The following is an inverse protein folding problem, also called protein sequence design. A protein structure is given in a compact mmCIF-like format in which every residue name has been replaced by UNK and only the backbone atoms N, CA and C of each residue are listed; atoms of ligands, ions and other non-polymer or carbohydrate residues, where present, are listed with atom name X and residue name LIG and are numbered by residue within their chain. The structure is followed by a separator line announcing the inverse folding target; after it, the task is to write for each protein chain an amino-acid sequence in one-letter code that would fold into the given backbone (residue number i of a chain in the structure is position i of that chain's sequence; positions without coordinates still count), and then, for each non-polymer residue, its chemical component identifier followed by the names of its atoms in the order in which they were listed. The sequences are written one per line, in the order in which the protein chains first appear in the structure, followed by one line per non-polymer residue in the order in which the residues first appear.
data_IF_484611171604
#
_entry.id   IF_484611171604
#
_cell.length_a   1.000
_cell.length_b   1.000
_cell.length_c   1.000
_cell.angle_alpha   90.00
_cell.angle_beta   90.00
_cell.angle_gamma   90.00
#
_symmetry.space_group_name_H-M   'P 1'
#
loop_
_entity.id
_entity.type
_entity.pdbx_description
1 polymer ?
#
# COMPACT_ATOMS: atom_id res chain seq x y z
N UNK A 1 -2.31 10.48 34.66
CA UNK A 1 -1.73 10.86 33.32
C UNK A 1 -1.30 9.61 32.88
N UNK A 2 -1.73 8.18 32.58
CA UNK A 2 -0.98 7.20 31.64
C UNK A 2 -0.07 7.46 30.77
N UNK A 3 1.16 6.90 30.31
CA UNK A 3 1.91 7.47 29.24
C UNK A 3 0.93 6.70 27.85
N UNK A 4 0.73 7.25 27.01
CA UNK A 4 -0.47 6.66 25.44
C UNK A 4 0.85 6.16 24.70
N UNK A 5 2.01 5.72 25.02
CA UNK A 5 2.55 4.67 24.65
C UNK A 5 2.06 3.21 25.15
N UNK A 6 1.37 3.32 26.16
CA UNK A 6 0.76 1.90 26.69
C UNK A 6 0.31 0.89 25.77
N UNK A 7 -0.68 1.47 25.13
CA UNK A 7 -1.41 0.53 23.28
C UNK A 7 0.03 -0.21 22.87
N UNK A 8 0.70 0.34 22.00
CA UNK A 8 1.74 0.14 21.56
C UNK A 8 2.60 -0.54 21.97
N UNK A 9 3.30 -0.63 23.47
CA UNK A 9 4.17 -1.05 24.32
C UNK A 9 3.76 -2.58 24.82
N UNK A 10 2.45 -2.50 25.07
CA UNK A 10 1.41 -4.24 24.81
C UNK A 10 1.26 -4.97 23.52
N UNK A 11 1.69 -4.11 22.30
CA UNK A 11 1.70 -5.37 20.87
C UNK A 11 2.68 -6.05 21.09
N UNK A 12 2.25 -7.22 21.26
CA UNK A 12 3.52 -8.25 21.06
C UNK A 12 3.45 -8.67 19.00
N UNK A 13 4.28 -8.01 18.58
CA UNK A 13 3.91 -7.72 17.36
C UNK A 13 4.59 -8.94 16.61
N UNK A 14 5.65 -9.67 17.31
CA UNK A 14 6.23 -11.18 16.95
C UNK A 14 4.84 -12.25 16.83
N UNK A 15 4.19 -11.92 18.20
CA UNK A 15 2.66 -12.74 18.05
C UNK A 15 2.06 -12.76 17.30
N UNK A 16 1.67 -11.93 17.35
CA UNK A 16 1.04 -10.84 15.55
C UNK A 16 1.21 -11.60 14.22
N UNK A 17 2.84 -11.36 14.21
CA UNK A 17 3.10 -11.74 13.01
C UNK A 17 3.00 -13.43 12.77
N UNK A 18 3.31 -14.04 13.40
CA UNK A 18 3.15 -15.39 13.63
C UNK A 18 2.01 -16.44 13.73
N UNK A 19 1.34 -15.72 14.56
CA UNK A 19 -0.29 -16.21 14.91
C UNK A 19 -1.20 -15.86 14.37
N UNK A 20 -1.22 -14.75 13.95
CA UNK A 20 -2.25 -14.28 13.14
C UNK A 20 -2.41 -13.99 11.45
N UNK A 21 -0.71 -13.20 10.95
CA UNK A 21 -0.54 -12.00 9.97
C UNK A 21 -0.12 -13.62 9.26
N UNK A 22 0.29 -14.48 9.36
CA UNK A 22 1.64 -15.40 8.32
C UNK A 22 0.72 -16.78 8.54
N UNK A 23 -0.84 -17.31 8.69
CA UNK A 23 -1.61 -17.70 8.78
C UNK A 23 -2.63 -17.34 7.91
N UNK A 24 -3.26 -16.04 8.44
CA UNK A 24 -4.26 -15.63 7.55
C UNK A 24 -3.48 -15.13 5.73
N UNK A 25 -2.21 -14.74 5.85
CA UNK A 25 -1.47 -14.86 4.43
C UNK A 25 -2.36 -16.44 3.59
N UNK A 26 -1.42 -17.47 4.37
CA UNK A 26 -1.16 -18.47 3.71
C UNK A 26 -2.78 -19.18 3.24
N UNK A 27 -3.80 -18.77 3.92
CA UNK A 27 -5.43 -19.38 4.24
C UNK A 27 -6.23 -18.75 3.47
N UNK A 28 -6.23 -17.51 3.24
CA UNK A 28 -7.22 -16.47 3.14
C UNK A 28 -6.51 -15.62 1.80
N UNK A 29 -5.09 -14.96 2.30
CA UNK A 29 -4.51 -14.52 0.68
C UNK A 29 -4.61 -12.60 1.22
N UNK A 30 -4.97 -12.84 2.99
CA UNK A 30 -5.18 -11.06 3.17
C UNK A 30 -5.75 -10.92 4.62
N UNK A 31 -5.17 -10.02 5.32
CA UNK A 31 -5.45 -9.89 6.59
C UNK A 31 -5.49 -8.01 6.56
N UNK A 32 -6.43 -7.95 8.04
CA UNK A 32 -6.85 -6.57 8.35
C UNK A 32 -6.02 -6.32 10.45
N UNK A 33 -5.04 -5.58 11.18
CA UNK A 33 -5.46 -5.31 12.47
C UNK A 33 -5.89 -3.68 12.73
N UNK A 34 -7.25 -4.09 13.89
CA UNK A 34 -8.07 -2.61 13.84
C UNK A 34 -7.15 -1.66 15.18
N UNK A 35 -7.35 -0.28 15.31
CA UNK A 35 -6.61 -0.13 16.26
C UNK A 35 -5.36 -0.49 16.55
N UNK A 36 -4.39 0.18 15.16
CA UNK A 36 -2.96 -0.54 15.04
C UNK A 36 -1.78 0.46 16.01
N UNK A 37 -1.92 1.21 15.45
CA UNK A 37 -1.34 2.82 16.03
C UNK A 37 -1.95 3.43 17.48
N UNK A 38 -3.06 3.11 18.10
CA UNK A 38 -4.17 3.84 18.66
C UNK A 38 -4.35 5.24 18.25
N UNK A 39 -5.01 5.89 19.21
CA UNK A 39 -5.84 7.21 18.54
C UNK A 39 -4.74 8.70 18.58
N UNK A 40 -3.91 8.19 19.21
CA UNK A 40 -3.02 9.45 19.44
C UNK A 40 -2.18 9.28 18.65
N UNK A 41 -1.48 8.58 18.09
CA UNK A 41 -0.02 8.13 16.97
C UNK A 41 -0.88 8.13 15.59
N UNK A 42 -2.11 7.79 15.45
CA UNK A 42 -3.04 7.69 14.35
C UNK A 42 -3.43 8.98 13.75
N UNK A 43 -3.53 9.92 14.88
CA UNK A 43 -4.09 11.05 14.65
C UNK A 43 -2.94 11.86 14.27
N UNK A 44 -1.32 11.97 14.47
CA UNK A 44 -0.36 12.34 14.06
C UNK A 44 -0.20 11.98 13.07
N UNK A 45 -0.54 10.92 12.25
CA UNK A 45 -0.13 10.02 11.25
C UNK A 45 -1.30 11.35 9.93
N UNK A 46 -2.28 11.15 10.35
CA UNK A 46 -3.76 11.81 9.45
C UNK A 46 -3.11 13.42 9.42
N UNK A 47 -2.83 13.99 10.42
CA UNK A 47 -2.83 15.54 10.01
C UNK A 47 -1.57 15.69 9.76
N UNK A 48 -0.44 14.95 9.30
CA UNK A 48 0.43 15.37 8.64
C UNK A 48 -0.01 14.95 6.92
N UNK A 49 -0.75 13.63 7.07
CA UNK A 49 -1.32 13.86 6.10
C UNK A 49 -1.89 14.40 5.14
N UNK A 50 -3.02 15.02 6.11
CA UNK A 50 -4.03 16.65 5.56
C UNK A 50 -3.19 17.52 5.33
N UNK A 51 -1.93 18.11 5.93
CA UNK A 51 -1.11 19.03 5.62
C UNK A 51 -0.76 18.71 4.05
N UNK A 52 -0.06 17.46 4.16
CA UNK A 52 0.23 17.37 2.71
C UNK A 52 -0.70 17.69 1.43
N UNK A 53 -1.47 17.32 1.89
CA UNK A 53 -3.06 17.40 1.18
C UNK A 53 -3.24 18.58 0.89
N UNK A 54 -3.63 19.68 1.62
CA UNK A 54 -3.77 21.27 1.80
C UNK A 54 -2.79 22.41 1.65
N UNK A 55 -1.36 21.60 1.21
CA UNK A 55 -0.39 22.13 0.79
C UNK A 55 -0.21 22.08 -0.67
N UNK A 56 -0.95 21.56 -1.34
CA UNK A 56 -0.96 21.02 -2.69
C UNK A 56 0.36 19.76 -3.04
N UNK A 57 0.50 19.30 -1.99
CA UNK A 57 2.21 18.62 -2.47
C UNK A 57 1.76 16.91 -2.96
N UNK A 58 0.33 16.76 -3.27
CA UNK A 58 0.04 15.45 -3.86
C UNK A 58 -0.28 15.90 -5.39
N UNK A 59 0.08 14.79 -5.97
CA UNK A 59 0.03 15.30 -7.63
C UNK A 59 -0.56 14.10 -8.35
N UNK A 60 -1.78 14.32 -9.27
CA UNK A 60 -2.58 12.95 -9.66
C UNK A 60 -1.49 11.85 -10.20
N UNK A 61 -1.92 10.60 -9.63
CA UNK A 61 -1.96 9.26 -9.54
C UNK A 61 -1.81 8.79 -11.23
N UNK A 62 -0.43 8.21 -11.31
CA UNK A 62 0.22 7.62 -12.38
C UNK A 62 0.25 5.87 -11.96
N UNK A 63 0.29 5.66 -13.26
CA UNK A 63 0.55 3.98 -13.45
C UNK A 63 1.62 3.61 -13.81
N UNK A 64 2.27 2.65 -13.32
CA UNK A 64 3.56 1.80 -14.18
C UNK A 64 3.60 1.44 -15.54
N UNK A 65 4.65 2.43 -16.18
CA UNK A 65 4.27 1.97 -17.71
C UNK A 65 3.77 3.23 -18.43
N UNK A 66 5.06 3.60 -19.45
CA UNK A 66 4.35 4.61 -20.09
C UNK A 66 3.93 4.22 -21.38
N UNK A 67 2.37 4.78 -21.27
CA UNK A 67 1.57 5.18 -22.26
C UNK A 67 1.65 6.70 -22.78
N UNK A 68 1.56 7.53 -23.59
CA UNK A 68 1.52 8.36 -23.70
C UNK A 68 -0.19 9.08 -24.34
N UNK A 69 -0.45 9.74 -23.99
CA UNK A 69 -1.50 10.49 -24.58
C UNK A 69 -3.13 10.20 -24.20
N UNK A 70 -3.45 9.50 -23.15
CA UNK A 70 -5.20 9.58 -22.50
C UNK A 70 -5.30 9.98 -21.55
N UNK A 71 -5.71 10.43 -20.79
CA UNK A 71 -6.57 11.23 -19.73
C UNK A 71 -6.41 10.03 -18.84
N UNK A 72 -5.27 9.79 -17.74
CA UNK A 72 -5.60 8.52 -16.86
C UNK A 72 -6.52 8.63 -15.76
N UNK A 73 -7.49 9.54 -15.69
CA UNK A 73 -8.39 9.47 -14.80
C UNK A 73 -9.30 8.66 -14.62
N UNK A 74 -9.60 7.82 -15.51
CA UNK A 74 -10.70 7.00 -15.52
C UNK A 74 -10.30 5.88 -15.05
N UNK A 75 -8.83 5.59 -14.70
CA UNK A 75 -8.46 4.51 -14.04
C UNK A 75 -8.05 4.23 -12.63
N UNK A 76 -7.36 5.39 -12.36
CA UNK A 76 -7.42 5.55 -10.75
C UNK A 76 -7.84 7.36 -10.96
N UNK A 77 -8.46 8.04 -9.43
CA UNK A 77 -8.95 9.16 -9.74
C UNK A 77 -8.29 9.62 -8.00
N UNK A 78 -6.99 9.27 -7.77
CA UNK A 78 -6.55 9.88 -6.63
C UNK A 78 -5.38 10.48 -7.28
N UNK A 79 -4.52 11.30 -5.73
CA UNK A 79 -3.66 12.23 -5.56
C UNK A 79 -2.61 11.49 -4.61
N UNK A 80 -1.52 11.27 -4.77
CA UNK A 80 -0.79 10.40 -4.33
C UNK A 80 0.75 11.42 -3.97
N UNK A 81 1.37 10.94 -3.16
CA UNK A 81 2.87 11.36 -3.10
C UNK A 81 3.85 10.43 -2.35
N UNK A 82 5.11 10.26 -2.89
CA UNK A 82 5.79 9.57 -2.21
C UNK A 82 7.18 9.72 -1.43
N UNK A 83 6.68 9.38 -0.03
CA UNK A 83 7.79 9.81 1.31
C UNK A 83 8.61 8.64 1.47
N UNK A 84 9.48 8.76 2.04
CA UNK A 84 10.57 8.11 3.09
C UNK A 84 9.98 7.80 4.26
N UNK A 85 9.49 8.93 4.88
CA UNK A 85 9.77 8.64 6.30
C UNK A 85 10.58 9.50 7.24
N UNK A 86 11.41 10.15 6.31
CA UNK A 86 12.42 10.83 6.80
C UNK A 86 12.62 12.18 6.81
N UNK A 87 11.44 12.47 6.38
CA UNK A 87 10.89 14.31 6.02
C UNK A 87 10.83 15.26 7.15
N UNK A 88 11.33 15.92 7.50
CA UNK A 88 10.67 16.61 8.66
C UNK A 88 9.16 16.68 8.99
N UNK A 89 8.39 16.77 10.32
CA UNK A 89 7.44 16.63 10.56
C UNK A 89 6.68 14.96 9.87
N UNK A 90 7.21 14.23 9.37
CA UNK A 90 6.72 13.20 9.81
C UNK A 90 7.08 11.90 10.55
N UNK A 91 7.42 12.34 11.73
CA UNK A 91 8.04 11.15 13.06
C UNK A 91 7.23 10.09 13.02
N UNK A 92 5.81 10.52 13.26
CA UNK A 92 4.75 9.19 13.50
C UNK A 92 4.69 8.73 12.42
N UNK A 93 4.83 8.72 11.14
CA UNK A 93 4.88 8.19 9.65
C UNK A 93 5.97 7.18 10.03
N UNK A 94 7.67 7.68 10.33
CA UNK A 94 8.18 7.08 10.45
C UNK A 94 8.50 5.79 11.15
N UNK A 95 7.58 6.27 12.53
CA UNK A 95 7.00 5.06 13.63
C UNK A 95 6.53 4.13 13.42
N UNK A 96 5.05 4.54 12.58
CA UNK A 96 4.31 3.84 12.13
C UNK A 96 5.26 2.92 10.68
N UNK A 97 5.89 3.00 9.78
CA UNK A 97 6.48 2.32 8.90
C UNK A 97 7.81 1.64 9.70
N UNK A 98 7.87 2.16 10.77
CA UNK A 98 9.37 1.08 11.38
C UNK A 98 8.60 -0.45 12.15
N UNK A 99 7.16 -0.25 12.65
CA UNK A 99 5.97 -0.97 12.90
C UNK A 99 5.90 -2.13 12.30
N UNK A 100 5.68 -1.68 11.03
CA UNK A 100 5.15 -2.57 9.78
C UNK A 100 6.37 -3.11 9.17
N UNK A 101 7.72 -2.50 9.67
CA UNK A 101 8.46 -3.15 9.13
C UNK A 101 9.10 -4.39 9.83
N UNK A 102 9.03 -4.01 10.93
CA UNK A 102 9.15 -5.13 12.25
C UNK A 102 8.05 -6.11 12.14
N UNK A 103 6.30 -5.89 11.90
CA UNK A 103 6.06 -7.11 11.47
C UNK A 103 6.13 -7.91 10.43
N UNK A 104 6.49 -7.47 9.13
CA UNK A 104 6.90 -8.24 7.70
C UNK A 104 8.53 -9.22 8.25
N UNK A 105 9.33 -8.49 8.96
CA UNK A 105 10.51 -9.09 9.70
C UNK A 105 10.54 -10.70 10.03
N UNK A 106 9.03 -9.80 11.54
CA UNK A 106 8.73 -11.69 12.87
C UNK A 106 8.44 -12.88 11.48
N UNK A 107 7.50 -11.45 10.39
CA UNK A 107 7.05 -12.84 9.20
C UNK A 107 7.98 -13.59 8.92
N UNK A 108 8.91 -13.35 8.32
CA UNK A 108 10.49 -13.59 8.11
C UNK A 108 10.10 -14.67 6.74
N UNK A 109 10.95 -16.00 7.47
CA UNK A 109 10.89 -17.07 6.37
C UNK A 109 9.50 -18.01 6.29
N UNK A 110 8.31 -17.59 7.59
CA UNK A 110 6.97 -17.84 7.26
C UNK A 110 6.31 -17.47 6.08
N UNK A 111 6.62 -16.71 5.64
CA UNK A 111 5.90 -16.00 4.15
C UNK A 111 6.06 -16.85 3.23
N UNK A 112 6.07 -18.04 3.27
CA UNK A 112 6.58 -19.35 2.18
C UNK A 112 7.35 -18.75 1.35
N UNK A 113 8.19 -18.87 0.13
CA UNK A 113 8.77 -18.64 -0.83
C UNK A 113 9.59 -17.82 -0.59
N UNK A 114 9.09 -16.70 -0.36
CA UNK A 114 9.31 -14.98 -0.63
C UNK A 114 10.47 -14.84 0.67
N UNK A 115 11.22 -13.84 0.36
CA UNK A 115 12.22 -13.44 0.68
C UNK A 115 12.69 -12.07 1.11
N UNK A 116 12.32 -11.20 1.95
CA UNK A 116 11.35 -9.53 1.89
C UNK A 116 13.01 -9.09 2.42
N UNK A 117 13.34 -8.37 1.57
CA UNK A 117 14.70 -7.64 1.94
C UNK A 117 14.54 -6.11 2.05
N UNK A 118 13.77 -5.31 1.36
CA UNK A 118 13.71 -4.34 1.08
C UNK A 118 11.83 -4.16 0.97
N UNK A 119 11.45 -2.46 0.78
CA UNK A 119 10.70 -1.89 0.72
C UNK A 119 10.27 -0.83 -0.13
N UNK A 120 9.20 -0.15 -0.67
CA UNK A 120 9.36 1.13 -1.45
C UNK A 120 9.12 2.06 -0.30
N UNK A 121 9.58 3.00 -1.00
CA UNK A 121 8.75 4.65 -0.08
C UNK A 121 7.13 4.37 0.06
N UNK A 122 6.71 5.16 1.06
CA UNK A 122 5.44 5.16 1.34
C UNK A 122 4.90 6.09 0.27
N UNK A 123 3.54 5.31 -0.38
CA UNK A 123 2.47 5.87 -1.02
C UNK A 123 1.66 6.49 -0.33
N UNK A 124 1.67 8.14 0.10
CA UNK A 124 0.11 8.82 0.36
C UNK A 124 -0.26 8.67 -0.47
N UNK A 125 -1.67 8.65 -0.34
CA UNK A 125 -2.95 8.39 -1.97
C UNK A 125 -4.01 9.33 -0.77
N UNK A 126 -4.51 10.58 -1.57
CA UNK A 126 -5.81 10.91 -1.30
C UNK A 126 -7.01 10.54 -2.36
N UNK A 127 -7.93 9.92 -2.55
CA UNK A 127 -9.19 9.94 -3.47
C UNK A 127 -9.71 10.87 -2.60
N UNK A 128 -9.99 12.34 -3.55
CA UNK A 128 -10.71 13.45 -2.85
C UNK A 128 -12.55 13.83 -2.82
N UNK A 129 -13.01 12.22 -3.29
CA UNK A 129 -14.56 12.35 -3.08
C UNK A 129 -14.96 12.23 -4.52
N UNK A 130 -15.87 13.04 -5.29
CA UNK A 130 -17.15 12.79 -6.08
C UNK A 130 -16.63 11.26 -6.96
N UNK A 131 -17.14 10.66 -6.28
CA UNK A 131 -17.41 9.17 -7.00
C UNK A 131 -15.87 8.57 -7.90
N UNK A 132 -14.46 9.19 -7.02
CA UNK A 132 -12.92 8.73 -7.59
C UNK A 132 -12.98 7.14 -6.97
N UNK A 133 -12.11 6.81 -7.41
CA UNK A 133 -11.69 5.38 -7.30
C UNK A 133 -10.46 4.31 -7.92
N UNK A 134 -10.36 3.37 -7.50
CA UNK A 134 -9.61 2.63 -8.75
C UNK A 134 -10.09 1.12 -9.27
N UNK A 135 -10.15 1.23 -10.84
CA UNK A 135 -10.44 0.31 -11.44
C UNK A 135 -9.37 -1.17 -11.20
N UNK A 136 -10.62 -2.06 -11.32
CA UNK A 136 -9.80 -3.63 -10.64
C UNK A 136 -8.62 -3.58 -11.29
N UNK A 137 -7.92 -3.78 -10.86
CA UNK A 137 -6.34 -4.44 -10.92
C UNK A 137 -5.51 -5.68 -9.85
N UNK A 138 -4.42 -5.95 -10.37
CA UNK A 138 -3.31 -6.83 -9.71
C UNK A 138 -2.09 -5.86 -9.46
N UNK A 139 -1.52 -5.78 -8.29
CA UNK A 139 -0.71 -4.60 -8.05
C UNK A 139 0.85 -5.22 -8.61
N UNK A 140 1.13 -6.48 -8.51
CA UNK A 140 1.95 -7.33 -9.46
C UNK A 140 2.01 -8.03 -10.15
N UNK A 141 1.21 -7.89 -11.68
CA UNK A 141 0.78 -8.76 -12.59
C UNK A 141 2.28 -9.56 -13.47
N UNK A 142 3.28 -9.19 -13.55
CA UNK A 142 4.42 -9.22 -14.29
C UNK A 142 5.91 -9.70 -13.65
N UNK A 143 5.48 -9.52 -12.19
CA UNK A 143 6.83 -10.03 -11.29
C UNK A 143 7.63 -8.94 -11.22
N UNK A 144 7.61 -7.61 -10.74
CA UNK A 144 8.16 -6.57 -10.75
C UNK A 144 9.16 -6.98 -9.29
N UNK A 145 8.66 -7.48 -8.64
CA UNK A 145 9.46 -8.03 -6.87
C UNK A 145 8.31 -7.97 -6.08
N UNK A 146 7.31 -6.99 -6.14
CA UNK A 146 5.94 -6.73 -5.09
C UNK A 146 5.92 -8.05 -4.61
N UNK A 147 5.73 -8.73 -3.25
CA UNK A 147 4.97 -9.65 -2.86
C UNK A 147 4.15 -9.72 -1.62
N UNK A 148 3.94 -8.49 -0.75
CA UNK A 148 3.16 -7.91 0.18
C UNK A 148 2.70 -6.49 -0.09
N UNK A 149 1.35 -6.27 -0.38
CA UNK A 149 1.26 -5.11 -0.13
C UNK A 149 0.62 -4.69 1.23
N UNK A 150 0.93 -3.38 1.81
CA UNK A 150 0.43 -3.04 3.00
C UNK A 150 -0.31 -1.91 2.85
N UNK A 151 -1.32 -1.34 3.25
CA UNK A 151 -2.28 -0.40 3.44
C UNK A 151 -2.45 0.08 4.81
N UNK A 152 -2.04 1.55 5.24
CA UNK A 152 -2.69 1.67 6.54
C UNK A 152 -3.77 3.18 6.22
N UNK A 153 -4.55 2.90 6.85
CA UNK A 153 -6.12 3.54 7.02
C UNK A 153 -6.33 4.44 7.35
N UNK A 154 -6.79 5.86 7.16
CA UNK A 154 -6.89 6.84 8.23
C UNK A 154 -7.88 7.86 7.91
N UNK A 155 -9.34 7.07 7.72
CA UNK A 155 -10.17 7.86 7.85
C UNK A 155 -11.49 7.57 9.03
N UNK A 156 -11.41 9.09 9.86
CA UNK A 156 -12.16 8.87 10.89
C UNK A 156 -14.04 8.85 10.65
N UNK A 157 -14.33 8.33 11.37
CA UNK A 157 -15.78 8.19 11.65
C UNK A 157 -16.02 7.70 9.75
N UNK A 158 -15.38 6.73 8.77
CA UNK A 158 -16.01 6.19 7.82
C UNK A 158 -17.55 5.38 7.56
N UNK A 159 -18.50 5.86 7.61
CA UNK A 159 -19.30 5.07 7.22
C UNK A 159 -19.43 4.27 5.27
N UNK A 160 -19.07 3.76 5.11
CA UNK A 160 -19.01 2.79 4.02
C UNK A 160 -20.41 3.03 2.85
N UNK A 161 -21.44 3.22 3.82
CA UNK A 161 -22.82 3.57 2.87
C UNK A 161 -23.62 4.40 2.42
N UNK A 162 -22.61 5.88 3.37
CA UNK A 162 -22.82 7.02 2.80
C UNK A 162 -21.39 7.84 1.67
N UNK A 163 -20.16 7.23 2.43
CA UNK A 163 -19.30 7.72 1.55
C UNK A 163 -18.33 6.49 0.89
N UNK A 164 -19.10 5.20 0.51
CA UNK A 164 -18.34 4.40 -0.46
C UNK A 164 -17.18 3.80 -0.01
N UNK A 165 -16.51 4.36 -1.05
CA UNK A 165 -14.68 4.25 -0.86
C UNK A 165 -14.38 2.56 -0.23
N UNK A 166 -15.14 1.61 -0.57
CA UNK A 166 -14.40 0.15 0.30
C UNK A 166 -13.52 -0.42 -1.12
N UNK A 167 -12.39 -0.56 -0.27
CA UNK A 167 -11.63 -1.73 -1.13
C UNK A 167 -11.88 -2.87 -1.52
N UNK A 168 -12.09 -3.68 -2.49
CA UNK A 168 -13.01 -4.70 -2.89
C UNK A 168 -12.09 -5.72 -3.43
N UNK A 169 -11.87 -6.87 -2.70
CA UNK A 169 -10.59 -7.96 -3.25
C UNK A 169 -11.44 -9.00 -3.77
N UNK A 170 -10.74 -9.92 -4.99
CA UNK A 170 -11.15 -10.83 -5.15
C UNK A 170 -10.62 -11.93 -5.64
N UNK A 171 -10.38 -12.37 -4.45
CA UNK A 171 -9.30 -13.79 -4.23
C UNK A 171 -9.59 -14.70 -4.70
N UNK A 172 -7.94 -14.97 -6.03
CA UNK A 172 -8.62 -16.29 -7.01
C UNK A 172 -8.37 -17.38 -6.49
N UNK A 173 -9.46 -18.22 -7.20
CA UNK A 173 -10.30 -19.54 -6.68
C UNK A 173 -10.71 -19.46 -5.70
N UNK A 174 -11.34 -18.69 -5.05
CA UNK A 174 -12.66 -18.09 -4.08
C UNK A 174 -14.00 -18.01 -4.89
N UNK A 175 -14.93 -18.28 -3.83
CA UNK A 175 -16.54 -17.85 -4.64
C UNK A 175 -16.59 -16.97 -4.13
N UNK A 176 -15.94 -16.34 -2.73
CA UNK A 176 -16.29 -15.09 -2.18
C UNK A 176 -15.71 -13.48 -2.71
N UNK A 177 -16.31 -12.92 -2.48
CA UNK A 177 -15.36 -11.31 -2.57
C UNK A 177 -15.34 -10.95 -1.24
N UNK A 178 -14.06 -10.04 -0.72
CA UNK A 178 -13.51 -9.33 0.67
C UNK A 178 -13.82 -7.87 0.31
N UNK A 179 -14.73 -7.31 0.99
CA UNK A 179 -15.18 -5.79 1.36
C UNK A 179 -14.15 -5.49 2.72
N UNK A 180 -13.11 -4.41 2.38
CA UNK A 180 -12.24 -3.80 3.46
C UNK A 180 -12.66 -2.52 3.09
N UNK A 181 -13.27 -1.96 4.57
CA UNK A 181 -13.83 -0.37 4.88
C UNK A 181 -12.46 0.12 5.39
N UNK A 182 -12.34 1.48 4.68
CA UNK A 182 -10.68 1.88 4.55
C UNK A 182 -10.55 2.65 6.18
N UNK A 183 -11.48 2.26 7.39
CA UNK A 183 -11.58 2.56 8.68
C UNK A 183 -9.82 3.61 9.69
N UNK A 184 -10.33 4.32 10.03
CA UNK A 184 -9.31 4.95 10.89
C UNK A 184 -8.37 4.10 11.90
N UNK A 185 -7.10 4.07 11.74
CA UNK A 185 -6.11 2.87 11.96
C UNK A 185 -6.02 1.14 12.15
N UNK A 186 -6.90 1.18 10.80
CA UNK A 186 -6.67 0.08 10.13
C UNK A 186 -5.31 -0.47 9.48
N UNK A 187 -4.93 -1.37 9.27
CA UNK A 187 -3.60 -2.03 9.04
C UNK A 187 -3.78 -2.95 7.67
N UNK A 188 -3.57 -3.05 6.38
CA UNK A 188 -3.93 -4.12 5.87
C UNK A 188 -3.08 -5.14 5.24
N UNK A 189 -2.73 -6.37 4.97
CA UNK A 189 -2.04 -6.85 4.44
C UNK A 189 -2.30 -7.58 3.21
N UNK A 190 -1.74 -7.97 2.15
CA UNK A 190 -2.47 -8.75 0.93
C UNK A 190 -1.67 -9.17 -0.12
N UNK A 191 -1.26 -9.93 -0.67
CA UNK A 191 -0.46 -10.80 -1.22
C UNK A 191 -0.83 -9.73 -2.79
N UNK A 192 0.68 -9.32 -3.31
CA UNK A 192 0.80 -8.14 -4.66
C UNK A 192 -0.13 -8.83 -5.69
N UNK A 193 0.15 -10.19 -6.15
CA UNK A 193 0.41 -10.91 -7.15
C UNK A 193 -1.28 -11.19 -7.43
N UNK A 194 -0.88 -11.90 -8.61
CA UNK A 194 -2.56 -12.22 -8.92
C UNK A 194 -3.70 -13.22 -8.50
N UNK A 195 -3.25 -13.37 -6.86
CA UNK A 195 -3.71 -14.48 -5.68
C UNK A 195 -4.86 -12.87 -5.56
N UNK A 196 -4.51 -12.04 -5.51
CA UNK A 196 -5.33 -10.48 -5.24
C UNK A 196 -5.68 -9.55 -6.15
N UNK A 197 -6.53 -9.78 -7.14
CA UNK A 197 -7.12 -8.30 -7.64
C UNK A 197 -7.58 -7.82 -7.01
N UNK A 198 -7.66 -6.68 -7.06
CA UNK A 198 -9.09 -5.54 -5.98
C UNK A 198 -9.10 -4.24 -6.68
N UNK A 199 -10.28 -3.85 -6.76
CA UNK A 199 -10.60 -2.40 -6.94
C UNK A 199 -10.68 -1.71 -5.41
N UNK A 200 -10.52 -0.31 -5.47
CA UNK A 200 -11.54 1.04 -4.95
C UNK A 200 -12.53 1.58 -5.52
N UNK A 201 -13.97 0.92 -4.70
CA UNK A 201 -14.96 1.48 -5.00
C UNK A 201 -14.92 3.15 -5.10
N UNK A 202 -16.04 3.80 -5.82
CA UNK A 202 -15.98 5.02 -5.83
C UNK A 202 -16.45 5.90 -4.14
N UNK A 203 -15.47 6.66 -3.91
CA UNK A 203 -15.61 7.04 -2.93
C UNK A 203 -16.28 8.83 -3.36
N UNK A 204 -17.45 9.34 -1.75
CA UNK A 204 -18.19 10.05 -1.99
C UNK A 204 -17.33 11.69 -1.15
N UNK A 205 -16.67 10.76 -0.56
CA UNK A 205 -15.81 11.52 0.81
C UNK A 205 -14.40 11.92 0.16
N UNK A 206 -13.95 12.61 0.77
CA UNK A 206 -12.14 12.38 1.25
C UNK A 206 -11.71 11.57 2.02
N UNK A 207 -11.02 10.47 1.11
CA UNK A 207 -10.08 9.29 1.41
C UNK A 207 -8.63 9.02 1.67
N UNK A 208 -8.32 9.00 2.58
CA UNK A 208 -6.88 8.68 2.97
C UNK A 208 -6.27 7.53 2.86
N UNK A 209 -5.29 6.99 2.30
CA UNK A 209 -4.27 5.93 2.56
C UNK A 209 -3.03 5.74 2.57
N UNK A 210 -2.05 4.75 3.33
CA UNK A 210 -0.81 4.90 2.96
C UNK A 210 -0.46 3.74 2.65
N UNK A 211 0.21 3.46 1.52
CA UNK A 211 0.74 2.08 1.17
C UNK A 211 2.26 2.17 1.03
N UNK A 212 2.65 1.21 1.29
CA UNK A 212 4.17 0.30 1.11
C UNK A 212 4.15 -0.98 0.26
N UNK A 213 5.05 -1.49 -0.27
CA UNK A 213 5.08 -2.56 -1.01
C UNK A 213 6.30 -3.47 -0.36
N UNK A 214 6.72 -4.53 -0.17
CA UNK A 214 7.55 -5.33 0.05
C UNK A 214 8.06 -6.09 -1.18
N UNK A 215 9.21 -6.03 -1.15
CA UNK A 215 9.74 -6.97 -2.26
C UNK A 215 10.36 -8.00 -2.01
N UNK A 216 10.09 -9.27 -2.71
CA UNK A 216 10.68 -10.48 -2.34
C UNK A 216 12.56 -10.27 -3.34
N UNK A 217 13.04 -10.88 -2.14
CA UNK A 217 14.69 -10.30 -3.12
C UNK A 217 15.33 -10.51 -4.35
N UNK A 218 14.88 -11.69 -4.85
CA UNK A 218 15.35 -12.68 -5.64
C UNK A 218 14.00 -12.20 -7.15
N UNK A 219 12.89 -12.20 -6.93
CA UNK A 219 12.15 -11.17 -7.65
C UNK A 219 12.33 -10.30 -8.10
N UNK A 220 12.30 -9.45 -7.42
CA UNK A 220 13.11 -8.25 -7.18
C UNK A 220 14.43 -7.58 -8.04
N UNK A 221 15.60 -8.78 -8.10
CA UNK A 221 16.73 -8.59 -8.31
C UNK A 221 16.61 -9.01 -10.15
N UNK A 222 15.82 -10.19 -10.39
CA UNK A 222 15.75 -10.36 -11.94
C UNK A 222 14.64 -9.32 -12.28
N UNK A 223 13.99 -8.58 -11.77
CA UNK A 223 13.32 -7.57 -12.39
C UNK A 223 13.80 -6.10 -12.73
N UNK A 224 14.66 -6.00 -12.12
CA UNK A 224 16.17 -4.81 -11.96
C UNK A 224 17.15 -5.33 -13.17
N UNK A 225 16.86 -6.44 -13.36
CA UNK A 225 18.03 -7.01 -14.52
C UNK A 225 17.50 -6.97 -15.97
N UNK A 226 16.22 -7.14 -15.88
CA UNK A 226 15.16 -7.38 -16.98
C UNK A 226 14.93 -5.72 -17.54
N UNK A 227 14.59 -4.89 -16.78
CA UNK A 227 14.90 -3.00 -17.09
C UNK A 227 15.99 -2.57 -17.11
N UNK A 228 17.43 -3.22 -16.84
CA UNK A 228 18.72 -2.46 -17.62
C UNK A 228 18.41 -2.95 -18.95
N UNK A 229 18.24 -4.68 -19.05
CA UNK A 229 18.57 -4.94 -20.25
C UNK A 229 17.33 -4.48 -21.47
N UNK A 230 16.55 -3.90 -20.76
CA UNK A 230 15.56 -3.44 -22.08
C UNK A 230 15.97 -1.95 -22.24
N UNK A 231 16.54 -0.83 -21.03
CA UNK A 231 16.85 0.60 -21.50
C UNK A 231 18.14 0.62 -22.67
N UNK A 232 18.99 -0.67 -22.06
CA UNK A 232 20.29 -0.68 -22.70
C UNK A 232 19.99 -1.29 -24.56
N UNK A 233 19.14 -1.88 -24.26
CA UNK A 233 18.18 -2.29 -25.83
C UNK A 233 18.07 -0.88 -26.75
N UNK A 234 16.90 -0.61 -25.86
CA UNK A 234 16.63 0.27 -26.45
C UNK A 234 17.47 1.72 -26.95
N UNK A 235 18.53 2.29 -26.13
CA UNK A 235 19.55 2.85 -26.50
C UNK A 235 20.28 2.49 -27.55
N UNK A 236 20.49 1.22 -27.91
CA UNK A 236 20.95 0.40 -29.45
C UNK A 236 20.20 0.72 -30.29
N UNK A 237 19.10 0.54 -30.48
CA UNK A 237 17.60 1.01 -31.03
C UNK A 237 18.06 2.09 -31.60
N UNK A 238 17.97 3.01 -30.65
CA UNK A 238 18.02 4.49 -31.19
C UNK A 238 19.16 5.19 -32.07
N UNK A 239 20.63 4.48 -31.65
CA UNK A 239 21.69 4.75 -32.61
C UNK A 239 21.87 4.01 -33.37
N UNK A 240 20.95 2.91 -33.97
CA UNK A 240 21.08 2.10 -35.25
C UNK A 240 19.61 3.14 -36.38
N UNK A 241 19.23 4.05 -35.88
CA UNK A 241 17.93 4.95 -35.87
C UNK A 241 18.22 6.36 -36.52
N UNK A 242 19.50 6.58 -36.08
CA UNK A 242 19.77 7.89 -36.17
C UNK A 242 20.87 7.66 -37.60
N UNK A 243 20.88 6.98 -37.98
CA UNK A 243 22.07 6.69 -39.41
C UNK A 243 21.41 6.51 -40.27
#
# INVERSE_FOLDING_TARGET
MKMPLGHIMRLDLERIALDYIVPCLHDIGFCYLDNFLGDLVGDCVLERVKQMHYNGELQDGQLAGKRNGISKRHLRGDQIKWIAGTEEGCEAINFLLSLIDRLVMYCGNRLGKYYVKERSKAMVACYPGNGTGYVRHVDNPNGDGRCITCIYYLNKNWDSKLHGGILRIFPEGKSYVADVEPLFDRLLFFWSDRRNPHEVQPSYATRYAMTVWYFDAEERAEAKKKFRNLVDAGKTEAVLNED
#
